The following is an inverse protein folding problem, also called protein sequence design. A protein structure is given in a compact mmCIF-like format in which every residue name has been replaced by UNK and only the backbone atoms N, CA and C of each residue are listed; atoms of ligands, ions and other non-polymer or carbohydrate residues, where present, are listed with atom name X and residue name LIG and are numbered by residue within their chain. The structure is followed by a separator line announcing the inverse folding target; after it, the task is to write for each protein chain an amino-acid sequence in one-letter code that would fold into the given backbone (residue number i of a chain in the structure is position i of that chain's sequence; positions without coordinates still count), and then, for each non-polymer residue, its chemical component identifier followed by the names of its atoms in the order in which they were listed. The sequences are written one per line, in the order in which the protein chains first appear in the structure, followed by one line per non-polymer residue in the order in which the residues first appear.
data_IF_633242733383
#
_entry.id   IF_633242733383
#
_cell.length_a   1.000
_cell.length_b   1.000
_cell.length_c   1.000
_cell.angle_alpha   90.00
_cell.angle_beta   90.00
_cell.angle_gamma   90.00
#
_symmetry.space_group_name_H-M   'P 1'
#
loop_
_entity.id
_entity.type
_entity.pdbx_description
1 polymer ?
#
# COMPACT_ATOMS: atom_id res chain seq x y z
N UNK A 1 7.81 -11.52 -11.68
CA UNK A 1 7.71 -10.89 -10.22
C UNK A 1 8.87 -11.15 -9.58
N UNK A 2 8.76 -9.83 -8.59
CA UNK A 2 10.30 -9.94 -8.14
C UNK A 2 10.15 -10.98 -6.97
N UNK A 3 11.63 -10.98 -6.26
CA UNK A 3 11.45 -11.15 -4.75
C UNK A 3 10.65 -10.17 -3.84
N UNK A 4 10.72 -11.06 -2.63
CA UNK A 4 10.30 -9.64 -1.52
C UNK A 4 11.17 -8.57 -1.42
N UNK A 5 12.04 -9.04 -0.92
CA UNK A 5 13.44 -8.61 -0.45
C UNK A 5 14.18 -7.44 -1.53
N UNK A 6 13.74 -7.58 -3.00
CA UNK A 6 13.73 -6.81 -3.93
C UNK A 6 12.97 -5.65 -4.21
N UNK A 7 12.10 -6.12 -3.49
CA UNK A 7 10.63 -4.97 -3.89
C UNK A 7 11.09 -4.09 -2.77
N UNK A 8 11.42 -4.45 -1.34
CA UNK A 8 11.92 -4.31 -0.20
C UNK A 8 13.09 -3.07 -0.26
N UNK A 9 13.94 -3.48 -1.18
CA UNK A 9 15.12 -2.57 -1.14
C UNK A 9 14.55 -1.29 -2.24
N UNK A 10 13.80 -1.88 -3.06
CA UNK A 10 13.01 -0.83 -4.27
C UNK A 10 12.32 0.55 -4.02
N UNK A 11 11.21 -0.15 -2.92
CA UNK A 11 10.83 0.81 -2.08
C UNK A 11 11.70 1.23 -1.16
N UNK A 12 12.25 1.27 -0.43
CA UNK A 12 13.10 1.60 0.82
C UNK A 12 13.73 2.84 -0.25
N UNK A 13 14.60 2.55 -1.71
CA UNK A 13 14.93 3.89 -2.14
C UNK A 13 14.35 4.82 -2.68
N UNK A 14 12.82 4.64 -3.08
CA UNK A 14 12.18 5.64 -3.26
C UNK A 14 11.77 6.66 -2.37
N UNK A 15 12.10 6.41 -1.07
CA UNK A 15 11.74 7.07 -0.02
C UNK A 15 12.82 6.97 1.59
N UNK A 16 14.17 7.64 0.48
CA UNK A 16 15.55 7.51 1.40
C UNK A 16 15.39 8.42 3.21
N UNK A 17 14.50 9.30 2.89
CA UNK A 17 14.15 10.51 4.14
C UNK A 17 13.01 9.60 5.16
N UNK A 18 12.37 9.04 4.83
CA UNK A 18 11.17 8.25 5.51
C UNK A 18 11.62 7.74 6.85
N UNK A 19 10.98 7.75 7.87
CA UNK A 19 11.54 7.50 9.34
C UNK A 19 10.82 6.48 9.50
N UNK A 20 9.60 6.04 8.80
CA UNK A 20 8.65 4.69 9.63
C UNK A 20 7.80 4.50 7.82
N UNK A 21 8.26 3.27 7.79
CA UNK A 21 7.95 2.60 6.24
C UNK A 21 7.04 1.51 6.21
N UNK A 22 5.73 0.92 5.74
CA UNK A 22 5.38 0.04 5.37
C UNK A 22 6.33 -1.00 5.16
N UNK A 23 6.37 -2.44 5.04
CA UNK A 23 6.87 -3.52 5.59
C UNK A 23 6.08 -4.44 4.29
N UNK A 24 7.05 -4.77 3.28
CA UNK A 24 6.38 -5.69 2.09
C UNK A 24 6.70 -6.93 3.49
N UNK A 25 5.62 -7.24 3.61
CA UNK A 25 5.69 -8.96 3.89
C UNK A 25 5.61 -10.00 3.27
N UNK A 26 4.50 -9.56 1.96
CA UNK A 26 4.67 -10.82 1.05
C UNK A 26 4.47 -10.14 -0.73
N UNK A 27 4.77 -11.32 -1.16
CA UNK A 27 4.89 -10.46 -2.94
C UNK A 27 3.70 -12.35 -3.17
N UNK A 28 2.53 -11.62 -3.48
CA UNK A 28 1.63 -12.71 -4.15
C UNK A 28 1.31 -12.59 -5.49
N UNK A 29 0.97 -14.01 -6.23
CA UNK A 29 0.59 -13.62 -7.53
C UNK A 29 -0.35 -12.74 -7.50
N UNK A 30 -1.01 -11.99 -7.56
CA UNK A 30 -1.99 -10.41 -7.70
C UNK A 30 -1.26 -9.40 -7.46
N UNK A 31 -0.53 -9.41 -6.38
CA UNK A 31 -0.13 -8.26 -5.85
C UNK A 31 1.08 -8.26 -4.90
N UNK A 32 0.97 -7.50 -4.06
CA UNK A 32 1.72 -7.86 -2.36
C UNK A 32 1.08 -7.37 -1.18
N UNK A 33 1.36 -8.08 0.00
CA UNK A 33 0.66 -7.92 1.34
C UNK A 33 1.85 -6.61 2.09
N UNK A 34 1.27 -5.67 2.39
CA UNK A 34 2.34 -4.81 3.44
C UNK A 34 2.03 -4.55 4.79
N UNK A 35 2.15 -4.58 5.81
CA UNK A 35 2.43 -4.26 6.90
C UNK A 35 2.92 -2.91 7.27
N UNK A 36 1.87 -1.87 8.28
CA UNK A 36 2.63 -1.16 8.33
C UNK A 36 2.09 -1.40 10.25
N UNK A 37 3.54 -0.75 10.61
CA UNK A 37 3.02 -1.06 12.37
C UNK A 37 2.61 0.52 13.08
N UNK A 38 1.75 0.35 13.56
CA UNK A 38 1.05 1.65 14.64
C UNK A 38 1.49 1.46 15.73
N UNK A 39 1.71 3.22 15.72
CA UNK A 39 1.96 3.24 17.38
C UNK A 39 1.47 4.79 17.62
N UNK A 40 1.52 5.51 18.63
CA UNK A 40 0.41 6.47 18.65
C UNK A 40 0.16 7.90 18.29
N UNK A 41 1.64 7.97 17.04
CA UNK A 41 1.70 9.23 15.60
C UNK A 41 0.38 8.59 14.93
N UNK A 42 -0.29 7.94 14.58
CA UNK A 42 -1.21 7.27 14.19
C UNK A 42 -2.86 7.30 14.62
N UNK A 43 -2.41 8.05 15.50
CA UNK A 43 -4.20 7.75 16.34
C UNK A 43 -5.11 8.87 16.11
N UNK A 44 -6.02 8.88 16.18
CA UNK A 44 -7.15 10.07 16.40
C UNK A 44 -7.89 9.84 17.57
N UNK A 45 -8.28 10.97 17.69
CA UNK A 45 -9.49 11.10 18.83
C UNK A 45 -10.40 10.18 18.99
N UNK A 46 -10.27 9.10 19.78
CA UNK A 46 -11.27 8.24 19.88
C UNK A 46 -10.59 6.86 20.15
N UNK A 47 -9.31 6.92 19.87
CA UNK A 47 -8.20 4.97 20.12
C UNK A 47 -8.40 4.42 18.94
N UNK A 48 -8.82 5.30 17.88
CA UNK A 48 -8.59 4.44 16.53
C UNK A 48 -7.26 4.78 15.57
N UNK A 49 -7.03 4.43 14.84
CA UNK A 49 -6.08 5.05 13.39
C UNK A 49 -7.03 5.84 12.55
N UNK A 50 -5.87 6.97 12.42
CA UNK A 50 -6.54 7.88 11.21
C UNK A 50 -6.60 7.69 9.60
N UNK A 51 -7.75 8.23 9.85
CA UNK A 51 -8.09 8.14 8.12
C UNK A 51 -7.02 8.27 7.18
N UNK A 52 -6.20 9.68 6.81
CA UNK A 52 -4.93 9.86 6.48
C UNK A 52 -3.88 8.93 6.40
N UNK A 53 -3.82 7.75 7.64
CA UNK A 53 -2.95 6.84 7.81
C UNK A 53 -3.02 5.44 6.56
N UNK A 54 -4.36 5.19 7.07
CA UNK A 54 -4.74 4.39 5.91
C UNK A 54 -4.64 4.59 4.49
N UNK A 55 -4.87 5.95 4.02
CA UNK A 55 -5.08 6.84 2.48
C UNK A 55 -3.26 6.60 2.19
N UNK A 56 -2.34 6.81 3.00
CA UNK A 56 -1.03 6.99 2.38
C UNK A 56 -0.84 5.16 2.99
N UNK A 57 -1.04 4.43 3.53
CA UNK A 57 -1.22 2.45 3.28
C UNK A 57 -1.19 2.65 2.24
N UNK A 58 -2.74 2.51 1.78
CA UNK A 58 -3.43 2.08 0.32
C UNK A 58 -2.56 2.79 -0.42
N UNK A 59 -2.10 4.27 -0.98
CA UNK A 59 -1.53 4.00 -1.96
C UNK A 59 -0.13 3.57 -1.65
N UNK A 60 1.03 3.34 -0.68
CA UNK A 60 2.09 3.18 -0.96
C UNK A 60 1.82 1.28 -0.72
N UNK A 61 0.99 0.95 -0.66
CA UNK A 61 0.47 -0.75 -0.99
C UNK A 61 0.41 -0.98 -2.49
N UNK A 62 -0.27 0.10 -3.24
CA UNK A 62 -0.30 0.40 -4.32
C UNK A 62 0.54 -0.03 -5.42
N UNK A 63 2.01 1.35 -4.62
CA UNK A 63 3.17 1.55 -5.87
C UNK A 63 3.79 0.44 -5.44
N UNK A 64 3.89 -0.37 -4.43
CA UNK A 64 4.78 -1.90 -3.93
C UNK A 64 4.29 -2.96 -4.75
N UNK A 65 2.95 -2.97 -5.09
CA UNK A 65 2.30 -3.74 -6.30
C UNK A 65 3.03 -3.65 -7.18
N UNK A 66 3.05 -3.02 -7.71
CA UNK A 66 3.58 -2.16 -9.33
C UNK A 66 5.04 -2.31 -9.43
N UNK A 67 6.02 -2.29 -8.46
CA UNK A 67 7.65 -2.15 -8.24
C UNK A 67 7.99 -4.14 -8.34
N UNK A 68 6.57 -4.90 -8.09
CA UNK A 68 6.69 -6.04 -7.81
C UNK A 68 6.92 -6.68 -8.96
N UNK A 69 6.19 -5.61 -10.09
CA UNK A 69 5.53 -6.33 -11.24
C UNK A 69 6.80 -5.89 -12.52
N UNK A 70 7.07 -4.47 -12.38
CA UNK A 70 7.44 -3.85 -13.38
C UNK A 70 9.42 -3.30 -12.94
N UNK A 71 9.35 -4.03 -11.58
CA UNK A 71 10.94 -3.45 -11.28
C UNK A 71 10.81 -1.93 -10.86
N UNK A 72 12.12 -1.45 -10.58
CA UNK A 72 12.03 -0.17 -10.62
C UNK A 72 11.42 1.21 -11.40
N UNK A 73 10.46 1.62 -11.12
CA UNK A 73 10.01 2.46 -11.69
C UNK A 73 9.46 3.84 -10.92
N UNK A 74 10.57 4.74 -10.50
CA UNK A 74 10.34 5.33 -9.31
C UNK A 74 9.65 6.57 -9.71
N UNK A 75 9.40 7.17 -10.87
CA UNK A 75 8.65 8.15 -11.29
C UNK A 75 7.25 7.66 -11.51
N UNK A 76 6.70 6.68 -11.45
CA UNK A 76 5.06 6.51 -11.61
C UNK A 76 4.42 7.42 -10.48
N UNK A 77 3.38 7.91 -11.06
CA UNK A 77 2.83 8.58 -9.76
C UNK A 77 1.26 7.95 -9.53
N UNK A 78 0.82 8.62 -8.42
CA UNK A 78 -0.41 8.16 -8.44
C UNK A 78 -1.62 9.25 -9.07
N UNK A 79 -2.77 9.15 -10.02
CA UNK A 79 -3.51 10.11 -10.51
C UNK A 79 -4.80 10.08 -10.23
N UNK A 80 -5.15 8.73 -9.15
CA UNK A 80 -6.20 8.98 -8.82
C UNK A 80 -6.38 7.91 -7.60
N UNK A 81 -6.81 8.13 -6.17
CA UNK A 81 -7.06 7.59 -5.44
C UNK A 81 -8.56 7.45 -4.92
N UNK A 82 -9.09 6.56 -4.74
CA UNK A 82 -10.21 6.54 -4.13
C UNK A 82 -10.61 5.09 -2.89
N UNK A 83 -11.16 5.77 -1.59
CA UNK A 83 -10.91 4.96 -0.58
C UNK A 83 -12.18 5.40 0.17
N UNK A 84 -12.79 3.50 0.83
CA UNK A 84 -14.01 3.79 1.37
C UNK A 84 -13.56 3.30 2.74
N UNK A 85 -13.80 4.12 3.96
CA UNK A 85 -13.56 3.74 5.18
C UNK A 85 -14.62 2.83 5.79
N UNK A 86 -14.51 1.81 6.13
CA UNK A 86 -15.82 0.72 7.00
C UNK A 86 -15.78 0.54 8.14
N UNK A 87 -14.83 0.61 8.78
CA UNK A 87 -14.88 0.47 9.95
C UNK A 87 -13.52 1.02 11.02
N UNK A 88 -14.01 1.43 11.95
CA UNK A 88 -12.82 1.98 13.01
C UNK A 88 -11.59 0.94 13.32
N UNK A 89 -10.28 0.87 12.62
CA UNK A 89 -9.49 0.04 13.15
C UNK A 89 -9.26 0.23 14.34
N UNK A 90 -8.44 -0.97 14.92
CA UNK A 90 -8.29 -1.09 16.57
C UNK A 90 -6.41 -0.31 16.48
N UNK A 91 -6.19 0.23 17.17
CA UNK A 91 -4.47 0.41 17.28
C UNK A 91 -3.66 -0.20 17.58
N UNK A 92 -3.67 -1.55 16.01
CA UNK A 92 -2.71 -2.29 15.98
C UNK A 92 -2.47 -2.58 14.56
N UNK A 93 -1.24 -3.43 14.13
CA UNK A 93 -0.86 -2.92 13.13
C UNK A 93 -1.69 -3.73 11.94
N UNK A 94 -1.29 -2.64 10.82
CA UNK A 94 -2.69 -2.88 9.71
C UNK A 94 -1.78 -3.39 8.47
N UNK A 95 -2.72 -4.60 7.96
CA UNK A 95 -2.19 -5.07 6.69
C UNK A 95 -3.05 -4.56 5.49
N UNK A 96 -2.17 -4.58 4.12
CA UNK A 96 -2.56 -3.62 3.39
C UNK A 96 -2.48 -4.97 2.24
N UNK A 97 -3.43 -5.59 1.52
CA UNK A 97 -3.62 -6.72 0.30
C UNK A 97 -3.72 -5.65 -1.17
N UNK A 98 -2.75 -5.43 -1.94
CA UNK A 98 -2.96 -4.78 -2.86
C UNK A 98 -2.70 -5.76 -4.10
N UNK A 99 -3.94 -5.76 -5.15
CA UNK A 99 -4.58 -6.82 -5.39
C UNK A 99 -3.83 -5.63 -7.50
N UNK A 100 -3.29 -6.21 -8.30
CA UNK A 100 -3.22 -5.64 -9.30
C UNK A 100 -4.63 -6.03 -10.29
N UNK A 101 -5.12 -5.31 -10.65
CA UNK A 101 -6.57 -5.58 -11.44
C UNK A 101 -6.11 -5.07 -13.18
N UNK A 102 -5.31 -4.13 -13.27
CA UNK A 102 -5.16 -3.77 -14.78
C UNK A 102 -3.06 -3.41 -14.69
N UNK A 103 -2.35 -3.50 -15.55
CA UNK A 103 -0.97 -3.31 -15.77
C UNK A 103 -0.85 -3.16 -17.19
N UNK A 104 -1.25 -1.57 -17.82
CA UNK A 104 -1.28 -1.43 -19.03
C UNK A 104 0.41 -0.84 -19.50
N UNK A 105 0.49 -0.08 -20.50
CA UNK A 105 1.99 0.92 -20.95
C UNK A 105 2.14 1.54 -20.09
N UNK A 106 1.04 2.70 -19.91
CA UNK A 106 0.39 4.09 -19.22
C UNK A 106 -0.15 4.10 -17.94
N UNK A 107 -0.76 3.27 -17.75
CA UNK A 107 -1.69 3.14 -16.73
C UNK A 107 -1.68 1.70 -15.65
N UNK A 108 -1.49 1.99 -14.62
CA UNK A 108 -1.82 0.55 -13.31
C UNK A 108 -3.13 0.41 -12.33
N UNK A 109 -3.66 0.00 -12.55
CA UNK A 109 -4.73 -0.08 -11.80
C UNK A 109 -4.88 -0.81 -10.89
N UNK A 110 -4.63 -0.64 -8.93
CA UNK A 110 -4.37 -1.42 -8.04
C UNK A 110 -5.62 -1.26 -7.03
N UNK A 111 -6.25 -2.33 -6.45
CA UNK A 111 -7.21 -1.90 -5.71
C UNK A 111 -6.73 -3.07 -4.32
N UNK A 112 -6.90 -2.01 -3.26
CA UNK A 112 -6.31 -2.18 -1.71
C UNK A 112 -7.32 -2.89 -0.88
N UNK A 113 -7.21 -3.43 0.09
CA UNK A 113 -7.67 -3.70 1.29
C UNK A 113 -7.14 -3.83 2.62
N UNK A 114 -7.57 -3.11 3.37
CA UNK A 114 -6.42 -3.01 4.73
C UNK A 114 -7.76 -3.63 5.66
N UNK A 115 -6.87 -4.14 6.26
CA UNK A 115 -7.37 -4.96 8.15
C UNK A 115 -6.62 -5.00 9.03
N UNK A 116 -7.00 -5.24 9.94
CA UNK A 116 -6.31 -5.10 11.38
C UNK A 116 -5.36 -6.45 11.34
N UNK A 117 -4.62 -6.37 11.93
CA UNK A 117 -3.53 -8.00 12.03
C UNK A 117 -4.56 -8.34 13.04
N UNK A 118 -4.73 -9.65 12.63
CA UNK A 118 -5.27 -10.80 13.42
C UNK A 118 -6.84 -11.09 13.02
N UNK A 119 -7.47 -9.97 12.43
CA UNK A 119 -8.95 -9.62 11.87
C UNK A 119 -8.75 -9.82 10.43
N UNK A 120 -9.94 -10.81 9.92
CA UNK A 120 -10.14 -10.79 8.72
C UNK A 120 -11.68 -9.72 8.17
N UNK A 121 -11.26 -8.81 8.52
CA UNK A 121 -12.34 -8.26 8.59
C UNK A 121 -11.81 -6.82 7.95
N UNK A 122 -12.63 -6.31 6.52
CA UNK A 122 -11.80 -4.97 6.22
C UNK A 122 -11.93 -3.68 6.46
N UNK A 123 -11.35 -2.90 7.27
CA UNK A 123 -11.85 -1.98 7.72
C UNK A 123 -11.50 -0.80 6.72
N UNK A 124 -10.82 -0.39 5.57
CA UNK A 124 -10.66 0.21 4.19
C UNK A 124 -10.88 -0.57 3.13
N UNK A 125 -11.03 0.30 1.94
CA UNK A 125 -10.83 -0.57 0.62
C UNK A 125 -10.45 0.62 -0.03
N UNK A 126 -9.66 0.90 -0.87
CA UNK A 126 -9.80 1.54 -1.99
C UNK A 126 -8.88 1.71 -3.66
N UNK A 127 -9.13 1.76 -4.41
CA UNK A 127 -8.75 1.50 -5.59
C UNK A 127 -7.76 2.99 -6.14
N UNK A 128 -6.35 2.44 -6.97
CA UNK A 128 -5.73 4.03 -6.74
C UNK A 128 -5.11 3.60 -8.27
N UNK A 129 -5.44 4.25 -9.20
CA UNK A 129 -4.73 4.82 -10.46
C UNK A 129 -2.63 5.02 -10.52
N UNK A 130 -2.60 4.49 -11.08
CA UNK A 130 -0.92 5.12 -11.19
C UNK A 130 -0.68 5.52 -12.85
N UNK A 131 0.16 6.39 -12.96
CA UNK A 131 0.56 7.06 -14.42
C UNK A 131 2.10 6.36 -14.59
N UNK A 132 2.64 5.74 -15.67
CA UNK A 132 3.75 5.05 -15.69
C UNK A 132 4.62 5.65 -16.03
N UNK A 133 6.21 5.93 -15.95
CA UNK A 133 6.71 6.51 -16.75
C UNK A 133 7.23 5.87 -18.40
N UNK A 134 6.77 6.19 -19.43
CA UNK A 134 7.09 5.84 -20.95
C UNK A 134 8.37 5.74 -20.46
N UNK A 135 8.79 4.43 -21.17
CA UNK A 135 10.16 3.66 -20.94
C UNK A 135 10.76 4.14 -22.38
#
# INVERSE_FOLDING_TARGET
MLARDEVQRIFESAFPEATSLPIIEEVTDSGVIVRYPIDSRHERPGGTVSGPTMMMLADTAAYAAILSRIGSVLLAVTTSLHIDFLRRPAMTDLLAEGTILKLGRQLAVVEVAIRSDGSSEMVAKAQATYSLPRS
#
